data_IF_268959065360
#
_entry.id   IF_268959065360
#
_cell.length_a   1.000
_cell.length_b   1.000
_cell.length_c   1.000
_cell.angle_alpha   90.00
_cell.angle_beta   90.00
_cell.angle_gamma   90.00
#
_symmetry.space_group_name_H-M   'P 1'
#
loop_
_entity.id
_entity.type
_entity.pdbx_description
1 polymer ?
#
# COMPACT_ATOMS: atom_id res chain seq x y z
N UNK A 1 8.14 0.35 15.62
CA UNK A 1 9.24 0.12 13.85
C UNK A 1 10.66 1.03 14.75
N UNK A 2 10.31 2.16 14.41
CA UNK A 2 11.92 3.10 14.56
C UNK A 2 12.45 3.24 15.82
N UNK A 3 11.67 3.12 16.94
CA UNK A 3 12.12 3.01 18.61
C UNK A 3 12.49 1.79 18.54
N UNK A 4 12.70 0.69 17.76
CA UNK A 4 13.13 -1.15 17.99
C UNK A 4 14.51 -0.38 18.89
N UNK A 5 15.23 -0.99 19.79
CA UNK A 5 16.42 -1.20 19.92
C UNK A 5 17.50 -1.44 19.19
N UNK A 6 17.41 -2.19 18.29
CA UNK A 6 18.09 -2.93 17.27
C UNK A 6 18.42 -1.67 16.16
N UNK A 7 17.94 -0.24 16.42
CA UNK A 7 18.44 0.44 15.28
C UNK A 7 18.71 1.73 15.92
N UNK A 8 19.19 1.41 17.48
CA UNK A 8 19.75 2.60 18.04
C UNK A 8 21.03 2.80 17.92
N UNK A 9 21.53 2.19 17.30
CA UNK A 9 23.32 2.44 16.70
C UNK A 9 23.15 2.98 15.40
N UNK A 10 22.17 3.34 14.65
CA UNK A 10 22.10 4.14 13.75
C UNK A 10 21.16 5.40 13.77
N UNK A 11 20.34 5.74 14.84
CA UNK A 11 19.61 6.54 15.10
C UNK A 11 20.57 8.05 15.13
N UNK A 12 21.52 8.47 15.82
CA UNK A 12 22.22 9.79 15.61
C UNK A 12 23.05 10.03 13.78
N UNK A 13 22.70 8.92 13.03
CA UNK A 13 23.67 8.98 11.77
C UNK A 13 22.62 10.00 10.48
N UNK A 14 21.33 9.75 11.26
CA UNK A 14 20.32 10.41 10.43
C UNK A 14 19.51 11.37 10.98
N UNK A 15 18.85 12.36 10.35
CA UNK A 15 18.06 13.05 10.66
C UNK A 15 16.76 12.51 10.31
N UNK A 16 15.67 12.29 11.45
CA UNK A 16 14.13 11.29 10.96
C UNK A 16 13.74 12.22 11.45
N UNK A 17 12.60 12.08 9.61
CA UNK A 17 11.54 13.26 9.37
C UNK A 17 10.18 12.10 9.16
N UNK A 18 9.19 12.47 9.89
CA UNK A 18 8.01 11.83 9.58
C UNK A 18 7.21 13.02 8.88
N UNK A 19 6.61 12.75 7.29
CA UNK A 19 5.87 13.35 6.62
C UNK A 19 4.69 13.03 6.35
N UNK A 20 4.26 13.40 7.10
CA UNK A 20 2.02 13.24 7.04
C UNK A 20 1.63 13.57 5.74
N UNK A 21 1.59 12.85 4.94
CA UNK A 21 1.00 13.52 3.21
C UNK A 21 -0.44 13.90 3.53
N UNK A 22 -1.36 14.00 4.60
CA UNK A 22 -2.46 14.53 4.38
C UNK A 22 -2.18 16.04 5.23
N UNK A 23 -1.11 16.47 5.15
CA UNK A 23 -0.62 17.70 5.79
C UNK A 23 -0.44 18.22 4.83
N UNK A 24 -1.07 19.91 4.57
CA UNK A 24 -0.74 20.35 3.68
C UNK A 24 0.64 21.30 4.06
N UNK A 25 0.90 21.16 4.76
CA UNK A 25 2.13 21.71 5.16
C UNK A 25 3.69 21.24 4.19
N UNK A 26 3.08 19.61 4.03
CA UNK A 26 4.36 18.71 3.81
C UNK A 26 3.73 18.54 1.75
N UNK A 27 2.82 19.30 1.77
CA UNK A 27 2.64 19.24 -0.14
C UNK A 27 3.44 19.56 -0.94
N UNK A 28 4.12 20.51 -0.71
CA UNK A 28 5.29 21.59 -1.55
C UNK A 28 6.07 20.36 -1.73
N UNK A 29 6.27 19.45 -0.64
CA UNK A 29 7.58 18.11 -0.49
C UNK A 29 6.99 17.31 -1.74
N UNK A 30 5.75 17.10 -1.55
CA UNK A 30 4.97 16.18 -2.69
C UNK A 30 4.76 16.30 -3.82
N UNK A 31 5.20 17.93 -4.10
CA UNK A 31 5.46 18.05 -5.36
C UNK A 31 6.81 17.96 -6.18
N UNK A 32 8.02 17.82 -5.05
CA UNK A 32 9.28 17.43 -5.19
C UNK A 32 9.19 15.78 -5.66
N UNK A 33 8.65 15.37 -4.96
CA UNK A 33 9.53 13.92 -4.86
C UNK A 33 7.91 12.70 -4.90
N UNK A 34 7.51 12.18 -5.97
CA UNK A 34 6.34 11.51 -6.14
C UNK A 34 6.39 10.41 -5.46
N UNK A 35 5.19 10.25 -4.46
CA UNK A 35 4.74 9.18 -3.42
C UNK A 35 3.39 8.60 -4.20
N UNK A 36 3.97 7.55 -4.53
CA UNK A 36 2.51 6.58 -5.18
C UNK A 36 1.97 5.56 -4.36
N UNK A 37 2.99 5.37 -3.07
CA UNK A 37 2.25 3.84 -2.39
C UNK A 37 2.87 4.29 -0.72
N UNK A 38 2.22 4.12 0.38
CA UNK A 38 3.16 4.27 1.19
C UNK A 38 2.94 2.99 2.28
N UNK A 39 3.72 2.99 3.36
CA UNK A 39 4.90 4.11 3.51
C UNK A 39 5.94 3.90 2.15
N UNK A 40 6.33 4.65 2.01
CA UNK A 40 7.54 5.40 1.17
C UNK A 40 8.44 5.80 1.95
N UNK A 41 10.03 5.35 2.37
CA UNK A 41 11.41 5.51 2.88
C UNK A 41 11.85 6.37 1.87
N UNK A 42 12.33 7.58 2.07
CA UNK A 42 12.80 8.40 1.24
C UNK A 42 14.81 8.49 2.37
N UNK A 43 15.51 8.50 1.46
CA UNK A 43 16.95 8.73 2.24
C UNK A 43 17.51 10.13 1.14
N UNK A 44 17.65 11.47 1.76
CA UNK A 44 17.86 12.76 1.03
C UNK A 44 19.05 13.43 1.52
N UNK A 45 19.74 13.82 0.26
CA UNK A 45 20.73 14.57 0.72
C UNK A 45 20.45 15.76 1.23
N UNK A 46 21.31 16.36 2.81
CA UNK A 46 21.30 17.74 3.21
C UNK A 46 21.30 18.48 2.05
N UNK A 47 22.98 18.44 1.09
CA UNK A 47 23.02 19.96 0.30
C UNK A 47 21.86 20.22 -0.82
N UNK A 48 21.58 19.26 -1.27
CA UNK A 48 21.20 19.61 -2.73
C UNK A 48 19.59 18.57 -2.71
N UNK A 49 18.82 18.32 -1.78
CA UNK A 49 17.58 17.48 -1.33
C UNK A 49 17.56 16.41 -2.68
N UNK A 50 18.76 15.96 -2.95
CA UNK A 50 18.33 14.72 -3.97
C UNK A 50 18.16 13.42 -3.18
N UNK A 51 17.20 12.68 -4.00
CA UNK A 51 16.71 11.54 -2.95
C UNK A 51 18.10 10.62 -3.57
N UNK A 52 19.09 10.14 -2.84
CA UNK A 52 20.19 8.87 -2.40
C UNK A 52 19.66 7.34 -2.71
N UNK A 53 18.34 7.38 -1.74
CA UNK A 53 17.65 6.28 -1.69
C UNK A 53 16.46 6.18 -1.80
N UNK A 54 15.37 5.43 -1.98
CA UNK A 54 14.12 4.80 -1.87
C UNK A 54 13.90 3.57 -1.50
N UNK A 55 12.76 2.90 -0.74
CA UNK A 55 12.20 1.94 -0.22
C UNK A 55 10.81 2.25 -0.34
N UNK A 56 9.87 1.00 -0.84
CA UNK A 56 8.62 1.44 -0.57
C UNK A 56 7.90 0.16 -0.31
N UNK A 57 6.87 0.11 0.71
CA UNK A 57 6.26 -0.91 1.17
C UNK A 57 6.49 -1.04 2.49
N UNK A 58 5.97 -1.88 3.41
CA UNK A 58 6.49 -2.23 4.55
C UNK A 58 7.73 -2.80 4.70
N UNK A 59 8.47 -2.48 6.34
CA UNK A 59 9.91 -2.81 6.29
C UNK A 59 10.19 -3.48 7.65
N UNK A 60 10.06 -4.82 7.51
CA UNK A 60 10.82 -5.26 9.15
C UNK A 60 11.93 -3.96 9.78
N UNK A 61 12.28 -4.13 10.90
CA UNK A 61 13.22 -3.99 11.69
C UNK A 61 14.59 -4.23 10.68
N UNK A 62 14.40 -5.63 10.30
CA UNK A 62 16.29 -5.80 9.89
C UNK A 62 16.53 -5.08 8.50
N UNK A 63 14.99 -4.76 7.88
CA UNK A 63 15.25 -4.43 6.25
C UNK A 63 15.42 -2.98 6.58
N UNK A 64 14.81 -2.37 7.49
CA UNK A 64 15.32 -0.60 8.07
C UNK A 64 16.26 -0.65 8.01
N UNK A 65 16.96 -1.50 9.34
CA UNK A 65 18.37 -1.56 9.25
C UNK A 65 19.53 -1.46 7.94
N UNK A 66 19.08 -2.65 7.04
CA UNK A 66 19.92 -2.94 5.71
C UNK A 66 19.98 -1.53 5.04
N UNK A 67 18.43 -1.04 4.73
CA UNK A 67 18.09 -0.26 4.34
C UNK A 67 19.04 1.32 4.78
N UNK A 68 19.04 1.28 6.09
CA UNK A 68 20.16 2.68 6.56
C UNK A 68 21.89 2.18 6.13
N UNK A 69 21.69 0.96 6.27
CA UNK A 69 23.11 0.94 6.02
C UNK A 69 23.69 0.76 4.39
N UNK A 70 23.09 0.66 3.54
CA UNK A 70 23.15 0.74 2.38
C UNK A 70 23.17 2.56 1.90
N UNK A 71 22.18 3.37 2.36
CA UNK A 71 21.98 4.70 2.20
C UNK A 71 23.12 5.15 2.68
N UNK A 72 23.44 5.08 4.24
CA UNK A 72 25.23 5.16 4.83
C UNK A 72 26.21 5.02 3.73
N UNK A 73 26.26 4.02 2.82
CA UNK A 73 27.11 3.79 1.58
C UNK A 73 27.13 4.54 0.06
N UNK A 74 25.90 4.90 -0.41
CA UNK A 74 24.92 6.01 -0.84
C UNK A 74 25.34 7.60 -0.51
N UNK A 75 25.40 7.62 0.83
CA UNK A 75 25.34 9.13 0.98
C UNK A 75 27.32 9.54 1.50
N UNK A 76 28.04 8.12 1.69
CA UNK A 76 29.65 8.44 1.77
C UNK A 76 30.38 8.73 0.53
N UNK A 77 29.93 9.16 -0.25
CA UNK A 77 30.48 9.62 -1.24
C UNK A 77 30.90 8.25 -2.21
N UNK A 78 31.03 6.76 -1.64
CA UNK A 78 31.83 6.04 -1.75
C UNK A 78 31.47 5.34 -3.53
N UNK A 79 32.62 5.06 -4.09
CA UNK A 79 32.48 4.32 -5.57
C UNK A 79 31.90 3.17 -5.58
N UNK A 80 30.75 2.90 -6.43
CA UNK A 80 29.50 1.92 -6.38
C UNK A 80 30.77 0.52 -6.30
N UNK A 81 30.64 -0.78 -5.53
CA UNK A 81 31.20 -1.80 -5.20
C UNK A 81 31.51 -2.73 -6.05
N UNK A 82 30.02 -2.39 -6.99
CA UNK A 82 29.62 -3.52 -8.40
C UNK A 82 29.09 -2.48 -9.36
N UNK A 83 28.93 -3.17 -10.61
CA UNK A 83 28.01 -2.51 -11.74
C UNK A 83 26.92 -2.46 -10.95
N UNK A 84 26.11 -3.54 -10.78
CA UNK A 84 24.65 -3.96 -9.76
C UNK A 84 24.84 -2.31 -9.07
N UNK A 85 25.16 -2.08 -8.11
CA UNK A 85 25.35 -1.07 -7.11
C UNK A 85 24.79 0.06 -7.86
N UNK A 86 25.80 0.63 -8.99
CA UNK A 86 26.09 1.96 -9.33
C UNK A 86 24.47 2.16 -10.23
N UNK A 87 24.03 0.63 -11.11
CA UNK A 87 22.98 0.83 -11.66
C UNK A 87 21.73 1.03 -10.75
N UNK A 88 21.57 0.37 -9.82
CA UNK A 88 20.94 0.61 -8.82
C UNK A 88 21.25 2.07 -7.58
N UNK A 89 21.61 2.48 -7.67
CA UNK A 89 21.86 3.93 -7.36
C UNK A 89 21.35 4.85 -8.17
N UNK A 90 21.66 4.53 -9.32
CA UNK A 90 21.05 5.26 -10.64
C UNK A 90 19.57 5.46 -11.01
N UNK A 91 18.83 4.23 -10.79
CA UNK A 91 18.02 3.65 -10.63
C UNK A 91 17.05 4.57 -9.59
N UNK A 92 16.91 4.38 -8.44
CA UNK A 92 16.71 5.49 -7.02
C UNK A 92 16.48 6.54 -7.20
N UNK A 93 17.64 7.46 -7.80
CA UNK A 93 17.44 8.62 -8.25
C UNK A 93 16.45 9.00 -9.52
N UNK A 94 16.61 8.47 -10.46
CA UNK A 94 15.90 8.42 -11.44
C UNK A 94 14.22 7.98 -11.32
N UNK A 95 13.98 7.55 -10.37
CA UNK A 95 12.70 7.00 -9.67
C UNK A 95 12.10 8.24 -9.15
N UNK A 96 12.81 8.75 -8.05
CA UNK A 96 12.97 9.87 -6.98
C UNK A 96 12.58 11.46 -8.10
N UNK A 97 13.46 11.81 -9.24
CA UNK A 97 12.69 12.14 -10.00
C UNK A 97 11.57 12.11 -11.02
N UNK A 98 10.80 11.34 -10.73
CA UNK A 98 9.62 10.81 -11.80
C UNK A 98 9.67 10.08 -13.26
N UNK A 99 11.42 9.80 -13.18
CA UNK A 99 11.33 9.26 -14.56
C UNK A 99 11.60 7.82 -14.82
N UNK A 100 10.29 7.26 -14.90
CA UNK A 100 10.25 6.13 -14.41
C UNK A 100 10.28 5.07 -15.52
N UNK A 101 10.41 5.40 -16.78
CA UNK A 101 10.62 5.03 -17.78
C UNK A 101 12.64 4.30 -18.16
N UNK A 102 13.24 5.31 -17.69
CA UNK A 102 14.97 5.16 -17.62
C UNK A 102 14.96 4.88 -16.36
N UNK A 103 14.20 4.82 -14.54
CA UNK A 103 14.31 4.00 -13.54
C UNK A 103 14.10 3.00 -14.24
N UNK A 104 13.11 2.25 -14.59
CA UNK A 104 12.90 0.54 -14.96
C UNK A 104 14.01 -0.07 -15.84
N UNK A 105 14.55 0.87 -16.90
CA UNK A 105 15.68 0.65 -17.56
C UNK A 105 16.68 0.19 -16.74
N UNK A 106 17.19 0.80 -15.78
CA UNK A 106 18.46 1.37 -14.72
C UNK A 106 18.41 0.26 -13.87
N UNK A 107 16.77 -0.15 -13.31
CA UNK A 107 16.84 -1.41 -12.11
C UNK A 107 16.75 -2.96 -12.87
N UNK A 108 16.46 -2.53 -14.20
CA UNK A 108 16.75 -3.92 -14.83
C UNK A 108 18.08 -4.40 -15.54
N UNK A 109 18.72 -2.90 -15.70
CA UNK A 109 20.69 -3.16 -15.86
C UNK A 109 21.02 -3.54 -13.87
N UNK A 110 20.69 -3.18 -13.20
CA UNK A 110 20.78 -3.73 -11.48
C UNK A 110 20.51 -5.06 -11.75
N UNK A 111 19.62 -5.28 -11.83
CA UNK A 111 19.00 -7.16 -11.34
C UNK A 111 19.99 -7.96 -12.34
N UNK A 112 20.20 -7.49 -13.87
CA UNK A 112 21.04 -8.34 -14.73
C UNK A 112 22.25 -8.23 -14.40
N UNK A 113 22.80 -7.24 -13.56
CA UNK A 113 24.36 -7.12 -13.45
C UNK A 113 24.20 -7.83 -11.77
N UNK A 114 23.44 -8.12 -11.23
CA UNK A 114 23.38 -8.18 -9.79
C UNK A 114 24.02 -9.65 -9.80
N UNK A 115 25.25 -9.93 -8.48
CA UNK A 115 25.74 -11.44 -8.52
C UNK A 115 24.76 -12.65 -7.61
N UNK A 116 24.87 -13.58 -7.27
CA UNK A 116 23.97 -14.36 -6.67
C UNK A 116 23.73 -14.17 -5.27
N UNK A 117 22.99 -14.00 -4.58
CA UNK A 117 23.07 -13.47 -3.23
C UNK A 117 23.14 -11.96 -3.01
N UNK A 118 23.06 -11.47 -3.88
CA UNK A 118 23.13 -9.61 -3.82
C UNK A 118 21.89 -9.07 -2.59
N UNK A 119 22.81 -8.48 -1.69
CA UNK A 119 21.41 -8.35 -0.77
C UNK A 119 19.99 -7.14 -1.19
N UNK A 120 20.74 -6.52 -1.69
CA UNK A 120 19.48 -5.31 -2.64
C UNK A 120 18.60 -6.12 -3.59
N UNK A 121 18.97 -7.03 -3.95
CA UNK A 121 17.98 -7.78 -5.00
C UNK A 121 16.92 -8.01 -5.09
N UNK A 122 16.16 -8.05 -3.61
CA UNK A 122 14.91 -8.14 -3.86
C UNK A 122 13.97 -6.67 -3.24
N UNK A 123 14.92 -5.56 -3.16
CA UNK A 123 14.28 -4.13 -3.25
C UNK A 123 13.93 -3.62 -4.59
N UNK A 124 15.59 -4.07 -5.42
CA UNK A 124 15.21 -4.57 -6.60
C UNK A 124 13.98 -4.37 -7.63
N UNK A 125 14.10 -5.52 -7.81
CA UNK A 125 13.08 -6.12 -8.41
C UNK A 125 11.92 -5.54 -7.51
N UNK A 126 11.89 -5.60 -6.39
CA UNK A 126 10.21 -4.84 -6.00
C UNK A 126 9.53 -3.51 -6.69
N UNK A 127 11.02 -3.03 -6.76
CA UNK A 127 10.76 -1.24 -7.33
C UNK A 127 10.86 -1.40 -8.95
N UNK A 128 11.20 -2.05 -9.72
CA UNK A 128 10.87 -2.36 -10.81
C UNK A 128 9.50 -3.18 -11.29
N UNK A 129 8.80 -3.88 -10.63
CA UNK A 129 7.57 -4.92 -10.52
C UNK A 129 6.72 -3.25 -10.15
N UNK A 130 7.02 -2.47 -9.25
CA UNK A 130 5.94 -1.52 -8.73
C UNK A 130 5.75 -0.51 -10.03
N UNK A 131 6.53 -0.01 -10.74
CA UNK A 131 7.05 0.19 -12.15
C UNK A 131 5.85 -0.10 -12.92
N UNK A 132 6.44 -1.42 -13.30
CA UNK A 132 5.61 -1.91 -14.12
C UNK A 132 4.11 -2.28 -14.24
N UNK A 133 3.67 -2.05 -12.95
CA UNK A 133 2.14 -2.16 -12.45
C UNK A 133 1.62 -0.84 -13.00
N UNK A 134 2.22 0.04 -11.94
CA UNK A 134 1.88 1.95 -12.57
C UNK A 134 1.81 2.25 -14.01
N UNK A 135 2.57 1.51 -14.54
CA UNK A 135 2.75 1.49 -16.42
C UNK A 135 2.19 0.85 -17.34
N UNK A 136 1.16 0.05 -16.68
CA UNK A 136 0.42 -0.83 -17.21
C UNK A 136 1.48 -2.28 -18.26
N UNK A 137 2.01 -2.50 -17.53
CA UNK A 137 3.06 -3.40 -18.67
C UNK A 137 3.20 -4.51 -17.61
N UNK A 138 1.98 -4.93 -17.68
CA UNK A 138 1.80 -6.51 -17.39
C UNK A 138 2.46 -7.36 -17.23
N UNK A 139 2.32 -7.98 -18.51
CA UNK A 139 3.11 -8.99 -18.81
C UNK A 139 4.78 -9.25 -19.12
N UNK A 140 5.32 -7.83 -18.49
CA UNK A 140 6.71 -8.05 -18.26
C UNK A 140 6.63 -7.79 -16.72
N UNK A 141 5.68 -7.50 -16.07
CA UNK A 141 5.37 -8.02 -14.48
C UNK A 141 5.59 -8.94 -14.29
N UNK A 142 4.95 -9.56 -14.72
CA UNK A 142 4.80 -11.56 -14.76
C UNK A 142 6.22 -12.27 -15.21
N UNK A 143 6.37 -11.73 -16.28
CA UNK A 143 8.07 -12.19 -16.80
C UNK A 143 8.90 -12.14 -15.48
N UNK A 144 8.90 -10.74 -14.77
CA UNK A 144 10.27 -10.50 -13.79
C UNK A 144 9.68 -11.40 -12.51
N UNK A 145 8.52 -11.33 -12.29
CA UNK A 145 8.28 -11.86 -10.53
C UNK A 145 8.33 -13.43 -10.98
N UNK A 146 8.54 -13.90 -12.01
CA UNK A 146 8.98 -15.34 -12.78
C UNK A 146 10.33 -15.77 -12.44
N UNK A 147 10.81 -14.89 -12.39
CA UNK A 147 12.29 -14.80 -12.29
C UNK A 147 12.83 -14.17 -11.43
N UNK A 148 12.53 -13.47 -10.95
CA UNK A 148 12.75 -12.82 -9.41
C UNK A 148 12.03 -13.84 -7.90
N UNK A 149 11.53 -14.18 -8.30
CA UNK A 149 11.25 -15.02 -6.93
C UNK A 149 11.97 -16.15 -6.75
N UNK A 150 12.38 -16.82 -7.25
CA UNK A 150 13.51 -17.92 -7.11
C UNK A 150 15.00 -17.45 -6.19
N UNK A 151 15.01 -16.42 -6.37
CA UNK A 151 16.14 -15.20 -5.81
C UNK A 151 16.04 -14.70 -4.81
N UNK A 152 14.89 -14.52 -3.99
CA UNK A 152 14.31 -13.80 -2.60
C UNK A 152 13.61 -15.09 -2.41
N UNK A 153 13.29 -16.00 -2.45
CA UNK A 153 12.89 -17.31 -1.74
C UNK A 153 13.34 -17.52 -0.50
N UNK A 154 12.80 -17.79 0.79
CA UNK A 154 12.67 -17.64 2.18
C UNK A 154 13.57 -15.49 2.79
N UNK A 155 13.07 -15.16 2.35
CA UNK A 155 13.45 -14.00 2.51
C UNK A 155 12.26 -12.83 2.68
N UNK A 156 11.73 -11.93 3.11
CA UNK A 156 10.73 -10.98 3.22
C UNK A 156 10.48 -10.67 1.83
N UNK A 157 11.50 -9.88 0.82
CA UNK A 157 11.00 -9.51 -0.68
C UNK A 157 10.14 -10.74 -1.31
N UNK A 158 10.25 -11.79 -1.25
CA UNK A 158 9.33 -12.93 -1.58
C UNK A 158 8.02 -12.63 -1.64
N UNK A 159 7.45 -12.31 -0.75
CA UNK A 159 5.95 -11.89 -0.42
C UNK A 159 5.46 -10.70 -1.54
N UNK A 160 6.48 -9.58 -1.38
CA UNK A 160 6.23 -8.51 -2.29
C UNK A 160 6.18 -9.02 -3.92
N UNK A 161 7.11 -9.41 -4.01
CA UNK A 161 7.61 -10.02 -5.39
C UNK A 161 6.57 -10.86 -5.84
N UNK A 162 5.83 -12.11 -5.00
CA UNK A 162 5.17 -13.43 -5.27
C UNK A 162 3.79 -12.02 -5.67
N UNK A 163 3.10 -11.44 -4.54
CA UNK A 163 1.82 -10.69 -4.95
C UNK A 163 2.27 -9.69 -5.95
N UNK A 164 3.47 -9.04 -6.18
CA UNK A 164 3.25 -8.40 -7.51
C UNK A 164 2.85 -9.06 -8.94
N UNK A 165 3.49 -10.48 -9.03
CA UNK A 165 3.71 -11.53 -10.05
C UNK A 165 1.91 -11.53 -10.26
N UNK A 166 1.27 -11.64 -8.42
CA UNK A 166 -0.02 -12.21 -8.67
C UNK A 166 -0.96 -11.07 -9.47
N UNK A 167 -0.58 -9.49 -8.99
CA UNK A 167 -1.32 -8.41 -9.30
C UNK A 167 -1.67 -8.17 -11.13
N UNK A 168 -0.48 -8.41 -11.65
CA UNK A 168 0.22 -8.38 -12.63
C UNK A 168 -0.58 -9.37 -13.97
N UNK A 169 -0.87 -10.45 -13.31
CA UNK A 169 -1.37 -11.90 -14.08
C UNK A 169 -2.89 -11.61 -13.91
N UNK A 170 -3.28 -10.87 -13.26
CA UNK A 170 -4.81 -10.66 -12.67
C UNK A 170 -5.15 -9.62 -13.98
N UNK A 171 -4.13 -8.53 -13.93
CA UNK A 171 -3.97 -7.32 -15.10
C UNK A 171 -4.37 -7.91 -16.14
N UNK A 172 -3.79 -8.88 -17.05
CA UNK A 172 -3.60 -9.24 -17.89
C UNK A 172 -4.94 -9.23 -19.02
N UNK A 173 -4.98 -8.76 -20.14
CA UNK A 173 -6.48 -8.90 -20.73
C UNK A 173 -7.13 -10.19 -20.39
N UNK A 174 -8.36 -10.17 -20.27
CA UNK A 174 -9.02 -11.11 -20.41
C UNK A 174 -9.01 -12.22 -21.16
N UNK A 175 -8.82 -11.67 -22.53
CA UNK A 175 -8.69 -12.34 -23.85
C UNK A 175 -7.21 -13.36 -24.33
N UNK A 176 -6.21 -12.54 -23.31
CA UNK A 176 -4.88 -13.45 -23.29
C UNK A 176 -5.09 -14.61 -22.86
N UNK A 177 -4.75 -15.44 -23.90
CA UNK A 177 -4.33 -17.33 -23.87
C UNK A 177 -3.53 -17.59 -22.52
N UNK A 178 -3.00 -16.52 -22.36
CA UNK A 178 -1.68 -17.05 -21.33
C UNK A 178 -2.33 -16.61 -20.02
N UNK A 179 -3.31 -15.51 -19.35
CA UNK A 179 -3.85 -15.19 -18.38
C UNK A 179 -4.03 -16.35 -17.36
N UNK A 180 -4.61 -17.55 -18.02
CA UNK A 180 -5.52 -18.15 -17.07
C UNK A 180 -3.60 -19.03 -16.50
N UNK A 181 -2.87 -19.22 -17.20
CA UNK A 181 -1.95 -20.34 -17.01
C UNK A 181 -1.04 -19.43 -15.51
N UNK A 182 -0.69 -17.92 -15.76
CA UNK A 182 0.10 -16.59 -15.41
C UNK A 182 -0.67 -16.99 -14.00
N UNK A 183 -2.23 -16.37 -13.71
CA UNK A 183 -2.88 -16.24 -12.73
C UNK A 183 -2.50 -18.07 -11.63
N UNK A 184 -3.19 -18.99 -12.06
CA UNK A 184 -2.37 -19.90 -11.43
C UNK A 184 -1.19 -20.17 -10.93
N UNK A 185 -0.23 -20.11 -11.85
CA UNK A 185 1.26 -20.34 -11.65
C UNK A 185 1.28 -19.30 -10.37
N UNK A 186 1.42 -17.81 -10.25
CA UNK A 186 1.28 -16.93 -9.40
C UNK A 186 0.66 -17.06 -8.05
N UNK A 187 -0.58 -17.27 -8.06
CA UNK A 187 -1.63 -17.91 -7.38
C UNK A 187 -0.69 -18.84 -6.48
N UNK A 188 -0.18 -20.16 -6.67
CA UNK A 188 0.54 -20.87 -6.15
C UNK A 188 1.72 -20.68 -5.92
N UNK A 189 2.49 -19.77 -6.16
CA UNK A 189 3.91 -19.24 -5.61
C UNK A 189 3.20 -18.16 -4.62
N UNK A 190 2.37 -17.10 -4.38
CA UNK A 190 1.92 -16.43 -3.24
C UNK A 190 1.55 -17.67 -2.19
N UNK A 191 0.54 -18.68 -2.42
CA UNK A 191 0.50 -19.56 -1.24
C UNK A 191 1.37 -20.15 -0.81
N UNK A 192 2.41 -20.64 -1.63
CA UNK A 192 3.63 -21.37 -1.34
C UNK A 192 4.71 -20.08 -0.41
N UNK A 193 4.19 -18.84 -0.41
CA UNK A 193 4.92 -18.35 0.53
C UNK A 193 4.24 -17.37 1.87
N UNK A 194 3.42 -17.30 1.39
CA UNK A 194 2.22 -17.44 2.65
C UNK A 194 2.57 -18.35 4.12
N UNK A 195 2.76 -19.92 3.17
CA UNK A 195 2.75 -20.74 3.89
C UNK A 195 4.33 -21.00 4.24
N UNK A 196 5.42 -20.72 4.22
CA UNK A 196 7.02 -20.55 4.70
C UNK A 196 7.04 -19.48 6.02
N UNK A 197 6.83 -20.14 6.52
CA UNK A 197 7.85 -19.07 7.85
C UNK A 197 8.84 -18.90 8.03
N UNK A 198 10.09 -18.95 7.52
CA UNK A 198 11.60 -18.11 7.05
C UNK A 198 11.22 -16.79 6.48
N UNK A 199 9.84 -16.29 5.30
CA UNK A 199 9.98 -15.40 5.00
C UNK A 199 9.80 -14.41 5.64
N UNK A 200 9.85 -14.63 6.55
CA UNK A 200 9.69 -13.15 7.86
C UNK A 200 9.49 -12.06 7.34
N UNK A 201 8.51 -11.73 6.41
CA UNK A 201 7.51 -10.95 5.81
C UNK A 201 6.70 -10.48 6.66
N UNK A 202 6.59 -9.00 6.35
CA UNK A 202 5.39 -8.32 7.19
C UNK A 202 4.14 -8.80 7.38
N UNK A 203 3.64 -8.77 8.51
CA UNK A 203 2.11 -9.13 8.35
C UNK A 203 1.18 -8.05 7.22
N UNK A 204 1.29 -7.20 7.18
CA UNK A 204 0.71 -6.09 6.43
C UNK A 204 1.22 -6.43 5.24
N UNK A 205 2.20 -7.01 4.75
CA UNK A 205 2.91 -7.49 3.15
C UNK A 205 1.96 -8.97 2.80
N UNK A 206 2.06 -9.77 3.60
CA UNK A 206 1.17 -11.01 4.11
C UNK A 206 -0.86 -10.72 3.86
N UNK A 207 -0.78 -9.93 4.61
CA UNK A 207 -2.33 -9.78 4.40
C UNK A 207 -2.72 -8.49 3.07
N UNK A 208 -2.14 -8.32 2.83
CA UNK A 208 -2.34 -7.99 1.40
C UNK A 208 -2.22 -8.52 0.14
N UNK A 209 -1.80 -9.95 0.23
CA UNK A 209 -2.15 -11.12 -0.75
C UNK A 209 -3.23 -11.23 -1.14
N UNK A 210 -4.21 -11.37 0.56
CA UNK A 210 -5.49 -12.37 -0.06
C UNK A 210 -6.50 -11.81 -0.80
N UNK A 211 -7.03 -10.36 -1.02
CA UNK A 211 -7.41 -9.39 -2.09
C UNK A 211 -7.31 -10.21 -3.36
N UNK A 212 -5.95 -10.48 -3.67
CA UNK A 212 -5.66 -10.73 -5.13
C UNK A 212 -6.17 -12.71 -5.26
N UNK A 213 -5.37 -12.86 -4.06
CA UNK A 213 -5.87 -14.40 -3.86
C UNK A 213 -7.76 -14.51 -4.14
N UNK A 214 -8.60 -14.23 -3.60
CA UNK A 214 -9.94 -14.10 -3.84
C UNK A 214 -10.36 -13.76 -4.76
N UNK A 215 -9.95 -12.72 -5.72
CA UNK A 215 -10.33 -12.21 -6.68
C UNK A 215 -9.71 -13.25 -8.00
N UNK A 216 -8.39 -13.87 -7.67
CA UNK A 216 -8.34 -15.24 -8.31
C UNK A 216 -9.54 -15.91 -8.35
N UNK A 217 -9.75 -16.49 -7.54
CA UNK A 217 -11.06 -17.24 -7.46
C UNK A 217 -12.32 -17.12 -7.44
N UNK A 218 -12.52 -15.52 -7.19
CA UNK A 218 -13.83 -14.93 -8.57
C UNK A 218 -13.79 -14.85 -9.29
N UNK A 219 -12.36 -14.86 -10.22
CA UNK A 219 -12.25 -15.12 -11.65
C UNK A 219 -12.53 -16.44 -12.32
N UNK A 220 -12.40 -17.14 -11.79
CA UNK A 220 -12.70 -18.65 -11.83
C UNK A 220 -13.88 -19.35 -11.66
N UNK A 221 -15.00 -18.18 -11.16
CA UNK A 221 -16.01 -18.50 -10.62
C UNK A 221 -15.97 -19.42 -9.30
N UNK A 222 -14.71 -19.68 -9.02
CA UNK A 222 -14.65 -20.38 -7.21
C UNK A 222 -14.92 -19.57 -5.90
N UNK A 223 -16.59 -19.26 -5.94
CA UNK A 223 -17.35 -18.69 -4.85
C UNK A 223 -16.88 -19.49 -3.64
N UNK A 224 -16.64 -20.75 -3.72
CA UNK A 224 -16.09 -21.57 -2.53
C UNK A 224 -14.79 -21.48 -1.72
N UNK A 225 -13.55 -21.23 -2.80
CA UNK A 225 -12.80 -21.11 -2.25
C UNK A 225 -12.07 -19.60 -1.69
N UNK A 226 -13.07 -18.52 -2.67
CA UNK A 226 -13.14 -17.40 -2.51
C UNK A 226 -13.51 -16.73 -0.71
N UNK A 227 -14.09 -17.55 -0.54
CA UNK A 227 -15.18 -17.47 0.35
C UNK A 227 -14.06 -18.18 1.98
N UNK A 228 -13.41 -19.23 1.57
CA UNK A 228 -12.14 -19.60 2.60
C UNK A 228 -11.12 -19.11 2.55
N UNK A 229 -10.48 -18.47 1.50
CA UNK A 229 -9.66 -17.51 1.63
C UNK A 229 -9.52 -16.04 2.30
N UNK A 230 -11.32 -15.71 2.46
CA UNK A 230 -11.25 -14.72 2.77
C UNK A 230 -11.97 -14.86 4.86
N UNK A 231 -11.90 -16.07 5.01
CA UNK A 231 -12.42 -16.93 5.90
C UNK A 231 -10.54 -16.90 6.99
N UNK A 232 -9.42 -17.44 6.13
CA UNK A 232 -8.44 -17.69 6.52
C UNK A 232 -7.48 -16.13 6.68
N UNK A 233 -8.09 -15.24 5.53
CA UNK A 233 -7.82 -13.78 5.51
C UNK A 233 -7.84 -13.44 7.44
N UNK A 234 -9.62 -13.48 7.98
CA UNK A 234 -9.92 -13.13 8.95
C UNK A 234 -8.89 -13.41 10.00
N UNK A 235 -9.08 -14.72 9.86
CA UNK A 235 -8.21 -15.45 10.81
C UNK A 235 -6.74 -14.93 11.20
N UNK A 236 -6.31 -14.54 10.32
CA UNK A 236 -4.84 -14.14 10.23
C UNK A 236 -4.76 -12.96 10.30
N UNK A 237 -5.78 -12.33 10.32
CA UNK A 237 -5.42 -10.38 10.99
C UNK A 237 -6.04 -10.46 12.18
N UNK A 238 -7.19 -11.18 12.77
CA UNK A 238 -7.33 -11.67 14.21
C UNK A 238 -6.29 -12.15 15.11
N UNK A 239 -5.48 -12.46 14.47
CA UNK A 239 -4.25 -13.39 15.26
C UNK A 239 -3.28 -12.43 15.35
N UNK A 240 -2.96 -11.58 14.36
CA UNK A 240 -1.96 -10.29 14.41
C UNK A 240 -2.71 -9.32 15.42
N UNK A 241 -4.14 -8.75 15.14
CA UNK A 241 -4.22 -8.12 16.35
C UNK A 241 -4.26 -8.56 18.14
N UNK A 242 -4.27 -9.63 18.31
CA UNK A 242 -4.60 -10.57 19.10
C UNK A 242 -2.78 -10.17 20.36
N UNK A 243 -2.07 -10.81 19.49
CA UNK A 243 -0.60 -10.18 19.56
C UNK A 243 -0.44 -8.73 19.68
N UNK A 244 -0.74 -7.91 18.99
CA UNK A 244 -0.64 -6.40 19.29
C UNK A 244 -0.52 -6.48 21.10
N UNK A 245 0.41 -5.21 21.00
CA UNK A 245 1.03 -4.88 22.49
C UNK A 245 0.05 -3.76 22.85
N UNK A 246 0.16 -2.94 21.57
CA UNK A 246 -0.44 -1.56 21.74
C UNK A 246 -1.51 -1.17 21.28
N UNK A 247 -2.81 -0.04 21.58
CA UNK A 247 -3.84 -0.03 20.46
C UNK A 247 -3.50 0.71 19.24
N UNK A 248 -2.37 1.15 19.16
CA UNK A 248 -1.70 1.50 17.72
C UNK A 248 -1.35 0.37 17.20
N UNK A 249 -0.44 -0.57 17.31
CA UNK A 249 0.05 -1.70 16.73
C UNK A 249 -1.54 -2.45 16.12
N UNK A 250 -2.35 -2.50 16.92
CA UNK A 250 -3.41 -3.57 16.81
C UNK A 250 -4.27 -2.52 15.90
N UNK A 251 -4.62 -1.24 15.57
CA UNK A 251 -5.06 -0.30 15.08
C UNK A 251 -4.90 -0.51 13.27
N UNK A 252 -3.30 -1.16 12.81
CA UNK A 252 -2.78 -1.19 11.51
C UNK A 252 -3.94 -2.20 11.12
N UNK A 253 -4.48 -3.15 11.85
CA UNK A 253 -4.95 -4.37 11.08
C UNK A 253 -6.10 -4.02 10.79
N UNK A 254 -7.03 -2.86 11.31
CA UNK A 254 -8.58 -2.36 11.55
C UNK A 254 -9.24 -2.12 10.07
N UNK A 255 -8.28 -1.79 9.28
CA UNK A 255 -8.74 -1.40 7.59
C UNK A 255 -8.99 -3.01 6.76
N UNK A 256 -7.79 -3.91 7.04
CA UNK A 256 -8.21 -5.16 6.42
C UNK A 256 -8.78 -6.18 7.06
N UNK A 257 -8.92 -6.19 8.07
CA UNK A 257 -10.26 -6.79 9.19
C UNK A 257 -11.05 -6.48 8.33
N UNK A 258 -11.20 -5.30 8.46
CA UNK A 258 -13.24 -4.70 8.07
C UNK A 258 -13.14 -5.13 6.94
N UNK A 259 -12.00 -5.28 5.51
CA UNK A 259 -12.40 -5.44 4.44
C UNK A 259 -12.74 -7.10 3.99
N UNK A 260 -12.18 -7.56 5.01
CA UNK A 260 -12.33 -9.56 5.15
C UNK A 260 -13.50 -9.77 5.94
N UNK A 261 -14.19 -8.90 6.66
CA UNK A 261 -15.47 -9.02 6.96
C UNK A 261 -16.54 -8.68 6.28
N UNK A 262 -15.79 -7.56 4.93
CA UNK A 262 -17.14 -7.49 4.39
C UNK A 262 -16.97 -8.31 2.96
N UNK A 263 -15.46 -8.89 2.62
CA UNK A 263 -15.77 -10.26 1.88
C UNK A 263 -16.11 -11.09 2.00
N UNK A 264 -16.50 -11.36 3.26
CA UNK A 264 -17.76 -12.34 4.07
C UNK A 264 -18.85 -12.19 4.37
N UNK A 265 -19.92 -11.09 4.03
CA UNK A 265 -20.72 -10.56 4.40
C UNK A 265 -20.81 -10.08 5.73
N UNK A 266 -20.39 -10.13 6.62
CA UNK A 266 -20.28 -10.08 7.90
C UNK A 266 -19.56 -8.70 8.34
N UNK A 267 -20.67 -7.83 8.06
CA UNK A 267 -19.83 -6.22 8.46
C UNK A 267 -19.91 -6.01 9.87
N UNK A 268 -20.71 -6.77 10.29
CA UNK A 268 -21.08 -6.21 12.00
C UNK A 268 -19.96 -6.91 12.77
N UNK A 269 -19.19 -7.54 12.28
CA UNK A 269 -18.18 -8.36 13.50
C UNK A 269 -17.11 -6.86 13.16
N UNK A 270 -17.19 -5.86 12.46
CA UNK A 270 -15.95 -4.72 12.17
C UNK A 270 -16.80 -4.16 13.24
N UNK A 271 -17.79 -3.89 14.12
CA UNK A 271 -18.54 -2.81 14.87
C UNK A 271 -17.14 -2.65 16.01
N UNK A 272 -17.76 -4.10 16.87
CA UNK A 272 -17.01 -3.99 18.63
C UNK A 272 -15.43 -3.24 18.48
N UNK A 273 -14.61 -4.01 17.34
CA UNK A 273 -13.07 -3.86 17.22
C UNK A 273 -12.79 -2.48 17.23
N UNK A 274 -13.75 -1.44 15.33
CA UNK A 274 -13.13 -0.12 15.07
C UNK A 274 -14.29 0.58 16.25
N UNK A 275 -15.15 0.27 17.38
CA UNK A 275 -15.59 1.23 18.60
C UNK A 275 -14.13 1.53 19.49
N UNK A 276 -13.93 0.22 19.84
CA UNK A 276 -12.64 -0.41 20.59
C UNK A 276 -11.39 0.78 20.22
N UNK A 277 -10.72 0.63 18.98
CA UNK A 277 -9.88 1.59 18.33
C UNK A 277 -10.38 3.31 18.68
N UNK A 278 -11.69 3.38 18.22
CA UNK A 278 -11.92 4.80 18.42
C UNK A 278 -12.28 5.06 19.47
N UNK A 279 -12.60 4.36 20.96
CA UNK A 279 -11.75 5.08 21.91
C UNK A 279 -10.52 5.07 22.87
N UNK A 280 -9.76 3.86 21.80
CA UNK A 280 -8.37 3.85 22.63
C UNK A 280 -7.58 5.30 21.62
N UNK A 281 -8.00 5.34 20.72
CA UNK A 281 -7.45 6.09 19.55
C UNK A 281 -8.22 7.66 19.33
N UNK A 282 -9.19 8.45 20.51
CA UNK A 282 -9.63 9.60 20.04
C UNK A 282 -9.28 10.48 19.51
N UNK A 283 -8.27 10.89 19.01
CA UNK A 283 -7.81 11.79 17.77
C UNK A 283 -7.53 11.19 16.44
N UNK A 284 -7.99 9.82 16.13
CA UNK A 284 -7.64 9.13 15.13
C UNK A 284 -9.47 9.07 14.19
N UNK A 285 -9.19 9.66 12.93
CA UNK A 285 -10.70 9.82 11.73
C UNK A 285 -10.87 8.69 11.28
N UNK A 286 -9.80 7.16 11.27
CA UNK A 286 -9.38 5.94 11.01
C UNK A 286 -11.08 5.44 10.98
N UNK A 287 -10.82 4.87 12.79
CA UNK A 287 -12.06 4.29 12.84
C UNK A 287 -13.21 4.75 13.39
N UNK A 288 -13.87 5.94 13.09
CA UNK A 288 -15.20 6.57 12.84
C UNK A 288 -15.39 6.32 12.02
N UNK A 289 -14.47 6.64 10.72
CA UNK A 289 -14.50 6.72 8.97
C UNK A 289 -14.67 5.08 8.63
N UNK A 290 -13.93 4.19 8.84
CA UNK A 290 -14.60 2.72 8.92
C UNK A 290 -16.04 2.45 9.42
N UNK A 291 -16.21 2.99 10.59
CA UNK A 291 -17.70 2.55 11.50
C UNK A 291 -18.67 3.15 10.32
N UNK A 292 -18.49 4.22 9.74
CA UNK A 292 -19.34 4.88 8.54
C UNK A 292 -19.73 3.37 7.52
N UNK A 293 -18.68 3.53 7.00
CA UNK A 293 -18.95 2.20 5.96
C UNK A 293 -19.48 0.60 6.69
N UNK A 294 -18.75 0.24 7.90
CA UNK A 294 -19.35 -1.07 7.93
C UNK A 294 -20.77 -0.72 8.77
N UNK A 295 -21.65 0.42 9.31
CA UNK A 295 -23.04 0.16 9.29
C UNK A 295 -23.34 0.76 7.39
N UNK A 296 -22.84 1.60 6.78
CA UNK A 296 -23.77 2.13 5.67
C UNK A 296 -24.00 0.22 4.82
N UNK A 297 -22.79 -0.90 5.03
CA UNK A 297 -23.07 -2.15 4.58
C UNK A 297 -23.80 -3.06 5.29
N UNK A 298 -24.20 -2.71 6.28
CA UNK A 298 -25.41 -3.30 7.71
C UNK A 298 -26.65 -2.62 7.12
N UNK A 299 -26.85 -1.54 6.45
CA UNK A 299 -27.93 -0.88 6.07
C UNK A 299 -28.83 -0.21 7.64
N UNK A 300 -27.50 0.08 8.37
CA UNK A 300 -27.89 1.40 9.65
C UNK A 300 -27.27 2.74 9.23
N UNK A 301 -27.97 3.17 8.61
CA UNK A 301 -27.88 4.56 8.07
C UNK A 301 -28.07 5.81 8.69
N UNK A 302 -28.76 5.66 9.88
CA UNK A 302 -28.61 6.62 11.16
C UNK A 302 -27.08 6.83 12.01
N UNK A 303 -26.88 5.01 12.45
CA UNK A 303 -25.42 5.09 13.30
C UNK A 303 -23.94 5.43 11.63
N UNK A 304 -24.20 5.26 10.51
CA UNK A 304 -23.51 5.30 9.40
C UNK A 304 -23.42 6.96 9.72
N UNK A 305 -23.99 7.47 9.41
CA UNK A 305 -23.70 9.15 9.40
C UNK A 305 -23.26 9.54 10.42
N UNK A 306 -23.92 9.44 11.37
CA UNK A 306 -23.47 9.37 13.41
C UNK A 306 -22.19 9.27 13.27
N UNK A 307 -21.30 8.06 12.59
CA UNK A 307 -19.67 7.61 12.60
C UNK A 307 -19.66 8.72 11.43
N UNK A 308 -19.72 9.50 10.20
CA UNK A 308 -19.40 10.12 9.78
C UNK A 308 -19.07 11.44 10.28
N UNK A 309 -20.10 11.73 10.98
CA UNK A 309 -19.71 13.06 11.47
C UNK A 309 -19.10 13.16 12.87
N UNK A 310 -18.55 12.48 13.36
CA UNK A 310 -16.96 11.96 14.33
C UNK A 310 -16.38 11.83 13.48
N UNK A 311 -15.75 11.53 12.24
CA UNK A 311 -14.65 11.15 11.44
C UNK A 311 -14.63 12.80 10.79
N UNK A 312 -15.30 13.51 9.98
CA UNK A 312 -14.75 14.23 9.30
C UNK A 312 -14.40 16.09 10.21
N UNK A 313 -14.28 16.17 10.97
CA UNK A 313 -13.26 16.97 12.23
C UNK A 313 -12.29 16.57 12.30
N UNK A 314 -11.77 15.60 12.02
CA UNK A 314 -10.36 14.51 12.46
C UNK A 314 -9.70 14.42 11.10
N UNK A 315 -10.19 14.70 9.66
CA UNK A 315 -9.72 14.27 8.89
C UNK A 315 -9.06 15.57 7.97
N UNK A 316 -7.90 15.63 7.26
CA UNK A 316 -7.59 16.48 6.57
C UNK A 316 -7.02 15.99 5.65
N UNK A 317 -6.62 17.09 4.51
CA UNK A 317 -5.55 16.32 3.39
C UNK A 317 -6.91 15.57 1.97
N UNK A 318 -6.28 14.39 1.01
CA UNK A 318 -7.19 13.98 0.45
C UNK A 318 -7.82 12.85 0.81
N UNK A 319 -7.47 12.75 2.15
CA UNK A 319 -8.28 11.45 2.99
C UNK A 319 -9.87 11.92 2.89
N UNK A 320 -9.59 13.23 3.43
CA UNK A 320 -11.08 13.95 3.74
C UNK A 320 -11.97 13.66 2.36
N UNK A 321 -11.86 13.19 1.06
CA UNK A 321 -12.33 12.73 0.13
C UNK A 321 -13.27 11.75 0.21
N UNK A 322 -12.73 10.46 0.78
CA UNK A 322 -12.85 9.25 1.34
C UNK A 322 -14.04 9.37 2.19
N UNK A 323 -13.88 9.95 3.11
CA UNK A 323 -15.07 10.67 3.95
C UNK A 323 -16.24 10.68 3.39
N UNK A 324 -15.76 11.81 3.01
CA UNK A 324 -16.81 12.90 2.14
C UNK A 324 -18.01 11.63 0.64
N UNK A 325 -17.03 10.57 0.15
CA UNK A 325 -17.67 10.15 -0.66
C UNK A 325 -18.46 9.25 0.47
N UNK A 326 -17.91 8.57 1.30
CA UNK A 326 -18.65 7.57 2.16
C UNK A 326 -20.15 8.39 2.70
N UNK A 327 -19.90 9.17 3.37
CA UNK A 327 -21.29 10.69 3.23
C UNK A 327 -22.66 10.20 2.18
N UNK A 328 -21.61 10.70 1.55
CA UNK A 328 -22.41 10.85 0.21
C UNK A 328 -23.45 9.47 -0.12
N UNK A 329 -22.49 8.09 0.18
CA UNK A 329 -22.95 7.00 -0.52
C UNK A 329 -24.20 6.49 0.67
N UNK A 330 -24.15 7.64 2.53
CA UNK A 330 -25.20 6.85 3.10
C UNK A 330 -26.41 7.64 3.01
N UNK A 331 -25.68 8.99 2.49
CA UNK A 331 -27.14 10.22 1.84
C UNK A 331 -28.13 9.44 0.56
N UNK A 332 -27.54 9.41 -0.51
CA UNK A 332 -27.57 8.34 -1.59
C UNK A 332 -28.60 7.04 -1.55
N UNK A 333 -28.24 5.92 -0.09
CA UNK A 333 -28.49 4.89 0.70
C UNK A 333 -30.34 5.19 1.83
N UNK A 334 -30.05 6.52 2.18
CA UNK A 334 -31.04 7.01 2.78
C UNK A 334 -32.29 7.39 2.01
N UNK A 335 -32.12 7.46 0.33
CA UNK A 335 -33.31 8.26 -0.53
C UNK A 335 -32.95 9.54 -0.53
N UNK A 336 -32.24 10.21 -0.16
CA UNK A 336 -31.92 11.84 -0.01
C UNK A 336 -30.65 12.12 -1.06
N UNK A 337 -31.67 12.19 -1.97
CA UNK A 337 -30.53 12.74 -2.97
C UNK A 337 -30.21 14.15 -3.35
N UNK A 338 -30.49 14.88 -2.45
CA UNK A 338 -30.30 16.56 -2.46
C UNK A 338 -28.86 16.17 -1.15
N UNK A 339 -28.86 15.61 -0.04
CA UNK A 339 -27.58 15.63 0.78
C UNK A 339 -26.48 14.50 -0.25
N UNK A 340 -26.88 14.09 -1.00
CA UNK A 340 -25.92 13.32 -1.52
C UNK A 340 -25.03 14.08 -2.56
N UNK A 341 -26.12 14.65 -3.36
CA UNK A 341 -25.35 15.79 -4.25
C UNK A 341 -24.58 16.94 -3.65
N UNK A 342 -25.20 17.15 -2.47
CA UNK A 342 -24.40 18.73 -1.89
C UNK A 342 -22.61 18.13 -1.35
N UNK A 343 -23.20 17.06 -0.88
CA UNK A 343 -21.92 16.37 -0.06
C UNK A 343 -20.94 16.19 -1.39
N UNK A 344 -21.15 15.48 -2.62
CA UNK A 344 -20.23 15.19 -3.64
C UNK A 344 -19.79 16.82 -3.82
N UNK A 345 -20.41 17.76 -3.93
CA UNK A 345 -20.47 19.24 -4.64
C UNK A 345 -19.37 19.72 -3.12
N UNK A 346 -19.75 19.27 -2.08
CA UNK A 346 -18.56 19.91 -0.81
C UNK A 346 -17.02 18.89 -0.84
N UNK A 347 -17.21 17.64 -1.53
CA UNK A 347 -16.09 16.76 -2.19
C UNK A 347 -15.07 17.39 -3.54
N UNK A 348 -16.02 17.97 -4.02
CA UNK A 348 -15.73 18.75 -4.93
C UNK A 348 -15.06 19.65 -5.20
N UNK A 349 -15.29 20.62 -4.42
CA UNK A 349 -15.09 22.20 -4.18
C UNK A 349 -13.49 21.80 -3.14
N UNK A 350 -13.20 20.68 -2.35
CA UNK A 350 -12.47 20.44 -1.64
C UNK A 350 -11.19 20.05 -2.52
N UNK A 351 -11.78 18.59 -3.28
CA UNK A 351 -10.14 18.54 -3.79
C UNK A 351 -10.36 19.47 -4.66
N UNK A 352 -10.54 20.06 -5.73
CA UNK A 352 -10.06 21.28 -6.23
C UNK A 352 -9.49 22.58 -5.81
N UNK A 353 -9.42 22.65 -4.06
CA UNK A 353 -8.78 23.56 -3.27
C UNK A 353 -7.41 22.66 -2.59
N UNK A 354 -7.41 21.47 -2.71
CA UNK A 354 -6.30 20.78 -2.39
C UNK A 354 -4.61 21.62 -2.93
N UNK A 355 -3.86 21.45 -2.18
CA UNK A 355 -2.42 22.13 -3.12
C UNK A 355 -1.88 21.13 -3.82
N UNK A 356 -1.62 21.38 -4.84
CA UNK A 356 -0.81 20.68 -5.81
C UNK A 356 -0.64 19.34 -5.80
N UNK A 357 0.29 19.90 -4.83
CA UNK A 357 1.25 17.69 -4.56
C UNK A 357 -0.04 16.70 -4.11
N UNK A 358 -1.58 17.69 -3.62
CA UNK A 358 -2.03 16.80 -3.06
C UNK A 358 -3.31 16.26 -4.08
N UNK A 359 -3.19 17.35 -4.80
CA UNK A 359 -4.52 17.37 -5.40
C UNK A 359 -4.56 16.23 -6.87
N UNK A 360 -5.67 15.56 -7.31
CA UNK A 360 -5.55 14.20 -7.93
C UNK A 360 -6.23 14.73 -8.96
N UNK A 361 -5.81 15.02 -10.09
CA UNK A 361 -7.13 15.26 -11.43
C UNK A 361 -7.95 14.30 -11.78
N UNK A 362 -7.37 12.86 -11.29
CA UNK A 362 -8.44 11.70 -11.45
C UNK A 362 -9.27 11.74 -10.77
N UNK A 363 -9.00 11.84 -9.36
CA UNK A 363 -10.15 12.27 -8.51
C UNK A 363 -11.63 13.42 -9.23
N UNK A 364 -10.75 14.24 -9.02
CA UNK A 364 -11.60 15.37 -9.15
C UNK A 364 -12.25 15.28 -10.89
N UNK A 365 -11.74 14.61 -11.50
CA UNK A 365 -12.65 14.08 -13.25
C UNK A 365 -13.60 12.91 -12.43
N UNK A 366 -13.60 11.77 -11.70
CA UNK A 366 -14.37 11.09 -11.08
C UNK A 366 -15.57 11.78 -10.55
N UNK A 367 -15.41 12.66 -9.59
CA UNK A 367 -16.44 13.80 -8.64
C UNK A 367 -17.45 14.54 -9.62
N UNK A 368 -16.96 14.74 -10.81
CA UNK A 368 -17.95 15.46 -11.94
C UNK A 368 -18.26 14.68 -12.23
N UNK A 369 -17.94 13.21 -12.83
CA UNK A 369 -18.72 12.31 -13.30
C UNK A 369 -19.99 12.16 -12.51
N UNK A 370 -19.70 11.97 -11.51
CA UNK A 370 -20.76 11.25 -9.80
C UNK A 370 -21.97 12.73 -10.19
N UNK A 371 -21.32 14.15 -10.27
CA UNK A 371 -22.35 14.61 -10.00
C UNK A 371 -22.88 15.18 -11.77
N UNK A 372 -22.64 14.50 -12.36
CA UNK A 372 -23.65 14.99 -13.94
C UNK A 372 -23.25 15.98 -14.15
N UNK A 373 -23.85 16.36 -15.76
CA UNK A 373 -23.90 17.58 -16.19
C UNK A 373 -24.75 18.96 -15.31
#
# INVERSE_FOLDING_TARGET
MFTDPALTSRAGQFVWLELDTEDERNAAWQEKVTVDALPTYLVVKPDDETVALRGVGAMTVAEVGAFLDNARAALGGGTPSSPAEAALLQADRLNGEGKKAEAAAAYREALDEAPPGWPPYGRAAAALLFIQQTTNAEARCVALAREALPRVTGTPAAAVVALAGLDCALGLDAKDLARSAAVTEAEAAMRSVIADPKTGAAADDISSAYPSLIQARKDTGDAAGARKDAEAWAAFLEAQAAAAQTPEQRAVFDSHRLSAYLELGQPERAVPMLQASEADLPGDYNPPARLALAYLRMKKLDEALAASDRALPKVQGPRRLSVLQTRADIFAARGDAAGARETLQQALAYAEALPPGQRREGTIKALRKKLGP
#
